data_IF_339817358977
#
_entry.id   IF_339817358977
#
_cell.length_a   1.000
_cell.length_b   1.000
_cell.length_c   1.000
_cell.angle_alpha   90.00
_cell.angle_beta   90.00
_cell.angle_gamma   90.00
#
_symmetry.space_group_name_H-M   'P 1'
#
loop_
_entity.id
_entity.type
_entity.pdbx_description
1 polymer ?
#
# COMPACT_ATOMS: atom_id res chain seq x y z
N UNK A 1 1.95 -5.51 19.18
CA UNK A 1 0.57 -5.64 18.93
C UNK A 1 -0.40 -5.06 19.92
N UNK A 2 -0.50 -3.77 20.34
CA UNK A 2 -1.41 -3.03 20.92
C UNK A 2 -3.02 -2.95 20.35
N UNK A 3 -3.56 -3.91 19.13
CA UNK A 3 -4.66 -3.43 18.49
C UNK A 3 -5.47 -4.59 19.27
N UNK A 4 -6.44 -4.82 20.73
CA UNK A 4 -6.81 -5.80 21.30
C UNK A 4 -8.35 -5.14 21.07
N UNK A 5 -9.25 -5.28 20.23
CA UNK A 5 -10.67 -4.89 20.93
C UNK A 5 -10.70 -5.17 22.19
N UNK A 6 -11.28 -3.66 22.82
CA UNK A 6 -11.69 -3.87 24.53
C UNK A 6 -12.98 -4.20 24.43
N UNK A 7 -13.58 -4.36 25.83
CA UNK A 7 -15.31 -5.00 26.02
C UNK A 7 -16.26 -3.81 25.25
N UNK A 8 -15.53 -2.57 25.56
CA UNK A 8 -16.93 -1.46 25.06
C UNK A 8 -16.93 -1.58 23.38
N UNK A 9 -15.86 -1.72 22.49
CA UNK A 9 -15.61 -1.77 21.46
C UNK A 9 -16.00 -3.14 20.91
N UNK A 10 -16.27 -4.26 21.57
CA UNK A 10 -16.99 -5.65 21.21
C UNK A 10 -18.51 -5.44 21.47
N UNK A 11 -18.87 -4.33 23.02
CA UNK A 11 -20.38 -4.36 22.79
C UNK A 11 -20.74 -3.84 21.82
N UNK A 12 -20.23 -2.56 21.23
CA UNK A 12 -20.21 -2.00 19.86
C UNK A 12 -20.72 -2.43 18.33
N UNK A 13 -19.48 -3.50 18.16
CA UNK A 13 -19.60 -4.05 17.40
C UNK A 13 -20.69 -5.29 17.30
N UNK A 14 -20.71 -6.17 18.25
CA UNK A 14 -22.11 -7.17 18.25
C UNK A 14 -23.45 -6.81 18.43
N UNK A 15 -23.36 -5.22 18.25
CA UNK A 15 -25.16 -4.79 18.21
C UNK A 15 -25.73 -4.25 17.03
N UNK A 16 -24.53 -4.05 16.08
CA UNK A 16 -24.34 -2.86 14.85
C UNK A 16 -25.38 -4.15 13.84
N UNK A 17 -25.94 -3.60 13.23
CA UNK A 17 -27.26 -4.06 12.01
C UNK A 17 -26.33 -4.24 10.31
N UNK A 18 -26.92 -5.02 9.76
CA UNK A 18 -26.41 -5.18 8.92
C UNK A 18 -25.49 -4.26 7.75
N UNK A 19 -26.09 -3.48 8.22
CA UNK A 19 -25.15 -1.53 6.67
C UNK A 19 -24.12 -1.48 7.83
N UNK A 20 -24.34 -1.50 9.17
CA UNK A 20 -23.53 -0.91 10.88
C UNK A 20 -22.59 -1.57 9.86
N UNK A 21 -22.52 -3.00 9.80
CA UNK A 21 -21.31 -3.94 9.89
C UNK A 21 -20.60 -4.00 8.71
N UNK A 22 -20.94 -3.96 6.90
CA UNK A 22 -20.69 -3.91 6.17
C UNK A 22 -19.81 -2.51 6.00
N UNK A 23 -19.95 -1.06 7.04
CA UNK A 23 -19.59 -0.27 6.67
C UNK A 23 -18.49 -0.62 7.90
N UNK A 24 -18.21 -1.11 8.48
CA UNK A 24 -17.08 -1.07 9.57
C UNK A 24 -16.16 -2.01 9.50
N UNK A 25 -16.23 -3.40 8.64
CA UNK A 25 -15.43 -4.12 7.77
C UNK A 25 -15.03 -3.06 7.14
N UNK A 26 -15.53 -2.17 5.81
CA UNK A 26 -14.85 -1.25 5.09
C UNK A 26 -14.01 -0.45 5.36
N UNK A 27 -14.24 0.06 6.74
CA UNK A 27 -12.83 0.82 7.85
C UNK A 27 -11.86 0.38 8.12
N UNK A 28 -12.38 -0.96 8.97
CA UNK A 28 -10.88 -1.61 9.25
C UNK A 28 -10.41 -2.48 7.94
N UNK A 29 -10.51 -2.77 6.89
CA UNK A 29 -9.90 -3.00 5.99
C UNK A 29 -9.20 -1.92 5.67
N UNK A 30 -9.64 -0.78 5.22
CA UNK A 30 -8.68 0.60 4.66
C UNK A 30 -8.22 1.15 5.79
N UNK A 31 -8.41 1.44 7.16
CA UNK A 31 -7.46 1.57 7.67
C UNK A 31 -6.05 1.07 7.89
N UNK A 32 -6.28 -1.08 7.75
CA UNK A 32 -5.20 -1.65 7.54
C UNK A 32 -4.30 -1.86 6.44
N UNK A 33 -5.61 -0.91 5.31
CA UNK A 33 -4.38 -1.14 4.20
C UNK A 33 -3.39 0.08 4.35
N UNK A 34 -4.25 1.04 4.57
CA UNK A 34 -3.14 2.32 4.62
C UNK A 34 -1.98 2.34 5.66
N UNK A 35 -2.10 1.65 6.80
CA UNK A 35 -1.12 1.28 7.50
C UNK A 35 -0.46 0.80 7.10
N UNK A 36 -0.51 -0.25 6.77
CA UNK A 36 0.24 -1.64 5.61
C UNK A 36 1.21 -0.53 4.85
N UNK A 37 0.26 0.26 3.48
CA UNK A 37 1.12 0.87 3.30
C UNK A 37 2.05 1.92 3.96
N UNK A 38 1.61 2.57 4.67
CA UNK A 38 2.76 3.49 5.58
C UNK A 38 3.84 2.80 6.04
N UNK A 39 3.78 1.80 6.48
CA UNK A 39 5.01 1.04 6.82
C UNK A 39 5.37 0.14 6.34
N UNK A 40 5.24 -0.35 5.42
CA UNK A 40 5.70 -1.52 3.89
C UNK A 40 6.28 -0.22 3.31
N UNK A 41 7.94 0.37 3.39
CA UNK A 41 8.54 0.59 2.31
C UNK A 41 8.16 0.29 0.97
N UNK A 42 7.65 0.81 -0.14
CA UNK A 42 7.66 -0.30 -1.49
C UNK A 42 6.36 -0.88 -1.99
N UNK A 43 5.41 -0.32 -1.14
CA UNK A 43 4.51 -1.15 -1.75
C UNK A 43 3.39 -0.49 -2.61
N UNK A 44 3.59 0.62 -3.58
CA UNK A 44 3.17 1.67 -4.10
C UNK A 44 4.28 1.22 -5.25
N UNK A 45 5.55 1.35 -5.48
CA UNK A 45 5.76 0.92 -6.82
C UNK A 45 5.74 -0.35 -7.36
N UNK A 46 4.83 -0.08 -8.20
CA UNK A 46 4.25 -1.06 -9.11
C UNK A 46 4.92 -0.86 -10.50
N UNK A 47 6.19 -1.21 -11.24
CA UNK A 47 7.07 -1.46 -12.01
C UNK A 47 6.45 -1.15 -13.33
N UNK A 48 5.48 -2.07 -13.84
CA UNK A 48 4.45 -2.28 -15.17
C UNK A 48 3.60 -0.35 -15.18
N UNK A 49 3.86 -0.53 -14.06
CA UNK A 49 2.56 1.02 -14.22
C UNK A 49 3.63 2.45 -14.48
N UNK A 50 4.43 1.94 -13.38
CA UNK A 50 6.03 3.36 -13.86
C UNK A 50 6.59 3.50 -15.29
N UNK A 51 6.80 2.05 -15.96
CA UNK A 51 7.06 1.91 -17.18
C UNK A 51 6.14 2.27 -18.14
N UNK A 52 4.97 1.97 -18.04
CA UNK A 52 4.20 2.40 -18.57
C UNK A 52 3.94 4.09 -18.79
N UNK A 53 3.19 4.97 -17.10
CA UNK A 53 3.64 6.35 -17.42
C UNK A 53 5.03 7.09 -17.97
N UNK A 54 5.74 6.47 -17.68
CA UNK A 54 7.67 7.39 -18.52
C UNK A 54 7.03 6.95 -20.02
N UNK A 55 6.59 6.10 -20.33
CA UNK A 55 6.66 5.84 -21.99
C UNK A 55 5.89 7.00 -22.34
N UNK A 56 4.39 7.45 -21.85
CA UNK A 56 3.57 8.48 -21.95
C UNK A 56 4.27 10.15 -21.98
N UNK A 57 5.15 10.08 -21.45
CA UNK A 57 5.98 11.29 -21.78
C UNK A 57 6.84 11.18 -22.85
N UNK A 58 6.44 12.57 -24.12
CA UNK A 58 7.01 13.07 -25.23
C UNK A 58 8.55 12.90 -25.01
N UNK A 59 9.60 12.52 -25.30
CA UNK A 59 10.59 12.66 -25.75
C UNK A 59 11.26 11.88 -24.83
N UNK A 60 11.01 10.90 -23.89
CA UNK A 60 11.44 9.61 -23.21
C UNK A 60 11.78 8.55 -24.12
N UNK A 61 12.81 7.99 -24.87
CA UNK A 61 12.93 7.12 -25.78
C UNK A 61 13.03 5.80 -24.24
N UNK A 62 13.08 4.62 -25.43
CA UNK A 62 13.19 3.41 -24.29
C UNK A 62 14.41 3.39 -24.00
N UNK A 63 15.77 3.80 -24.23
CA UNK A 63 17.07 4.02 -23.61
C UNK A 63 16.63 4.23 -22.05
N UNK A 64 15.95 5.39 -22.09
CA UNK A 64 15.98 6.42 -20.53
C UNK A 64 14.81 5.65 -19.73
N UNK A 65 14.47 4.99 -20.65
CA UNK A 65 12.87 4.66 -19.68
C UNK A 65 13.87 3.41 -18.87
N UNK A 66 14.53 2.44 -19.67
CA UNK A 66 15.04 1.42 -18.74
C UNK A 66 16.50 2.22 -17.89
N UNK A 67 16.88 2.78 -17.82
CA UNK A 67 18.18 3.56 -17.46
C UNK A 67 17.27 3.90 -15.77
N UNK A 68 15.73 4.86 -15.94
CA UNK A 68 14.99 5.54 -15.08
C UNK A 68 14.41 3.99 -13.94
N UNK A 69 13.79 2.98 -15.16
CA UNK A 69 13.67 1.90 -14.02
C UNK A 69 14.63 1.39 -13.68
N UNK A 70 15.92 1.22 -13.94
CA UNK A 70 16.75 0.64 -13.45
C UNK A 70 17.34 1.27 -12.25
N UNK A 71 17.51 3.24 -11.96
CA UNK A 71 17.57 3.41 -10.41
C UNK A 71 16.12 3.18 -9.71
N UNK A 72 15.30 3.33 -9.98
CA UNK A 72 14.18 3.10 -9.19
C UNK A 72 14.23 1.45 -8.43
N UNK A 73 14.41 0.51 -8.95
CA UNK A 73 14.45 -0.61 -9.00
C UNK A 73 15.72 -0.74 -7.49
N UNK A 74 16.74 0.08 -7.93
CA UNK A 74 17.67 -0.21 -7.19
C UNK A 74 17.28 0.64 -5.40
N UNK A 75 16.79 1.76 -5.81
CA UNK A 75 16.33 2.83 -4.66
C UNK A 75 15.02 1.82 -4.21
N UNK A 76 14.08 1.21 -4.74
CA UNK A 76 13.32 0.43 -4.08
C UNK A 76 13.65 -1.42 -3.60
N UNK A 77 14.57 -1.93 -3.56
CA UNK A 77 15.66 -2.84 -3.24
C UNK A 77 16.40 -2.40 -1.98
N UNK A 78 17.39 -0.94 -1.90
CA UNK A 78 17.54 -0.77 -0.95
C UNK A 78 16.57 -0.79 0.29
N UNK A 79 15.51 0.03 0.00
CA UNK A 79 14.02 -0.14 1.34
C UNK A 79 13.68 -1.37 1.79
N UNK A 80 14.74 -2.50 1.37
CA UNK A 80 14.09 -3.97 1.74
C UNK A 80 15.36 -4.79 2.47
N UNK A 81 15.98 -3.56 2.89
CA UNK A 81 16.62 -3.75 4.36
C UNK A 81 16.19 -3.85 5.67
N UNK A 82 15.89 -5.04 5.64
CA UNK A 82 16.24 -5.77 6.87
C UNK A 82 14.63 -6.51 7.08
N UNK A 83 14.64 -8.00 7.09
CA UNK A 83 14.39 -9.36 7.86
C UNK A 83 16.05 -10.10 7.53
N UNK A 84 16.73 -10.06 8.47
CA UNK A 84 18.01 -11.32 9.18
C UNK A 84 18.93 -11.28 8.13
#
# INVERSE_FOLDING_TARGET
MKNRINRKQYEKIRKMDHQQMVAYFNDVYNEGFVEGIARAPNIGFIPDEAERMLRQIKGIGNRKVKDVMHVLAVCFQEGDGRIE
#
